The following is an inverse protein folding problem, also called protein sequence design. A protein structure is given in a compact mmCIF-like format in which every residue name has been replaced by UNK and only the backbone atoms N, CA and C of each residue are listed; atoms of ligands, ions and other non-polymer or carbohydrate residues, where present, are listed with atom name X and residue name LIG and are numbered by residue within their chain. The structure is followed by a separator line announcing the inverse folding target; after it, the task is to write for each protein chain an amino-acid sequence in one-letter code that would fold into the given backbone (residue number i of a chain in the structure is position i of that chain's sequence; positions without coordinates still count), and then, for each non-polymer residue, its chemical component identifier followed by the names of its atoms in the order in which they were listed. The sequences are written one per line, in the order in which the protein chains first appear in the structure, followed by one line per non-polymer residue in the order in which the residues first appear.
data_IF_991325211045
#
_entry.id   IF_991325211045
#
_cell.length_a   1.000
_cell.length_b   1.000
_cell.length_c   1.000
_cell.angle_alpha   90.00
_cell.angle_beta   90.00
_cell.angle_gamma   90.00
#
_symmetry.space_group_name_H-M   'P 1'
#
loop_
_entity.id
_entity.type
_entity.pdbx_description
1 polymer ?
#
# COMPACT_ATOMS: atom_id res chain seq x y z
N UNK A 1 32.57 -12.29 20.20
CA UNK A 1 31.67 -12.88 20.46
C UNK A 1 30.81 -12.11 21.01
N UNK A 2 29.17 -12.20 21.28
CA UNK A 2 28.41 -11.12 22.09
C UNK A 2 28.55 -9.46 21.79
N UNK A 3 27.96 -8.83 21.32
CA UNK A 3 27.09 -7.94 21.23
C UNK A 3 26.05 -8.23 20.12
N UNK A 4 24.84 -9.20 20.17
CA UNK A 4 23.75 -9.13 19.42
C UNK A 4 22.45 -8.81 20.49
N UNK A 5 22.38 -8.02 19.81
CA UNK A 5 20.69 -7.32 20.58
C UNK A 5 20.77 -5.88 21.68
N UNK A 6 21.11 -5.13 21.16
CA UNK A 6 19.89 -3.94 21.66
C UNK A 6 18.76 -4.12 20.80
N UNK A 7 17.96 -5.48 21.17
CA UNK A 7 16.73 -6.22 20.63
C UNK A 7 15.74 -4.66 20.97
N UNK A 8 15.33 -4.13 19.62
CA UNK A 8 14.00 -3.02 19.88
C UNK A 8 13.49 -3.56 21.48
N UNK A 9 12.89 -2.84 22.53
CA UNK A 9 12.04 -3.56 23.16
C UNK A 9 10.77 -3.52 22.78
N UNK A 10 9.95 -4.58 23.57
CA UNK A 10 8.69 -4.57 22.91
C UNK A 10 7.74 -3.79 22.81
N UNK A 11 7.98 -2.78 24.57
CA UNK A 11 6.92 -1.92 24.67
C UNK A 11 6.89 -0.84 23.30
N UNK A 12 8.18 -1.04 22.23
CA UNK A 12 8.30 0.15 21.87
C UNK A 12 7.29 0.19 20.16
N UNK A 13 5.98 -1.33 20.25
CA UNK A 13 4.97 -1.63 19.68
C UNK A 13 4.00 -0.79 19.83
N UNK A 14 3.91 -0.21 21.48
CA UNK A 14 2.73 -0.04 21.29
C UNK A 14 2.89 1.49 20.96
N UNK A 15 3.33 2.49 20.65
CA UNK A 15 2.85 3.90 19.97
C UNK A 15 2.49 3.35 18.59
N UNK A 16 2.93 2.14 17.79
CA UNK A 16 2.30 1.87 16.44
C UNK A 16 1.17 0.77 16.19
N UNK A 17 0.36 0.31 17.36
CA UNK A 17 -1.14 0.09 17.74
C UNK A 17 -2.01 0.48 18.52
N UNK A 18 -1.25 1.30 19.25
CA UNK A 18 -2.20 2.74 19.63
C UNK A 18 -2.09 3.64 18.18
N UNK A 19 -1.64 3.66 17.45
CA UNK A 19 -1.79 4.57 16.20
C UNK A 19 -2.95 3.73 15.13
N UNK A 20 -2.43 2.32 15.10
CA UNK A 20 -3.57 1.68 14.59
C UNK A 20 -4.75 1.49 14.99
N UNK A 21 -5.03 1.52 15.99
CA UNK A 21 -6.32 1.84 16.82
C UNK A 21 -6.69 2.57 17.12
N UNK A 22 -6.24 3.72 16.88
CA UNK A 22 -6.79 5.27 17.02
C UNK A 22 -7.11 5.42 15.13
N UNK A 23 -6.74 5.47 14.57
CA UNK A 23 -6.82 5.32 12.66
C UNK A 23 -8.28 4.01 12.95
N UNK A 24 -8.42 3.31 13.07
CA UNK A 24 -9.56 2.31 13.75
C UNK A 24 -10.82 2.56 14.14
N UNK A 25 -10.79 3.47 15.18
CA UNK A 25 -11.72 3.61 16.39
C UNK A 25 -11.87 5.27 16.10
N UNK A 26 -10.94 5.84 16.27
CA UNK A 26 -11.35 7.33 16.28
C UNK A 26 -12.27 7.99 15.17
N UNK A 27 -12.31 7.47 13.58
CA UNK A 27 -13.36 8.03 12.89
C UNK A 27 -15.12 7.32 12.97
N UNK A 28 -14.97 6.40 13.97
CA UNK A 28 -16.14 6.11 14.58
C UNK A 28 -16.49 6.86 15.13
N UNK A 29 -15.73 6.72 16.62
CA UNK A 29 -16.42 7.20 17.61
C UNK A 29 -16.37 8.62 17.69
N UNK A 30 -15.57 9.66 17.11
CA UNK A 30 -15.24 11.06 16.84
C UNK A 30 -14.97 11.43 15.40
N UNK A 31 -16.13 11.06 14.72
CA UNK A 31 -16.25 11.38 13.06
C UNK A 31 -16.04 12.97 13.32
N UNK A 32 -16.67 13.75 13.95
CA UNK A 32 -16.95 15.55 13.59
C UNK A 32 -15.08 15.63 14.01
N UNK A 33 -14.73 15.30 14.92
CA UNK A 33 -12.93 15.74 15.16
C UNK A 33 -12.46 15.42 14.61
N UNK A 34 -12.76 14.12 14.28
CA UNK A 34 -11.66 13.13 13.31
C UNK A 34 -11.68 13.77 11.83
N UNK A 35 -12.48 14.07 10.92
CA UNK A 35 -12.76 14.89 9.82
C UNK A 35 -11.55 15.78 9.60
N UNK A 36 -10.79 16.98 10.48
CA UNK A 36 -10.17 17.95 10.73
C UNK A 36 -8.94 17.17 10.59
N UNK A 37 -8.23 17.50 9.19
CA UNK A 37 -6.58 17.07 8.81
C UNK A 37 -5.72 17.68 9.96
N UNK A 38 -5.75 18.75 10.69
CA UNK A 38 -4.86 19.22 11.87
C UNK A 38 -5.27 18.64 13.15
N UNK A 39 -6.91 17.74 13.35
CA UNK A 39 -6.64 16.77 14.50
C UNK A 39 -6.27 15.47 14.33
N UNK A 40 -6.35 14.69 12.99
CA UNK A 40 -5.22 13.94 12.64
C UNK A 40 -3.89 13.83 12.57
N UNK A 41 -3.50 15.08 12.40
CA UNK A 41 -1.92 15.57 12.31
C UNK A 41 -1.28 15.49 13.88
N UNK A 42 -2.06 16.49 14.49
CA UNK A 42 -1.94 16.36 16.16
C UNK A 42 -1.94 14.73 16.43
N UNK A 43 -3.02 13.79 16.58
CA UNK A 43 -2.86 12.80 17.28
C UNK A 43 -1.59 12.43 17.06
N UNK A 44 -1.49 11.48 15.47
CA UNK A 44 -0.01 10.56 14.24
C UNK A 44 1.55 11.80 15.13
N UNK A 45 0.86 13.02 15.54
CA UNK A 45 2.27 13.32 16.07
C UNK A 45 2.51 13.27 17.91
N UNK A 46 1.67 13.86 18.41
CA UNK A 46 1.39 13.24 19.90
C UNK A 46 1.83 11.70 20.12
N UNK A 47 1.56 11.07 19.21
CA UNK A 47 1.79 9.19 19.23
C UNK A 47 3.44 9.15 18.44
N UNK A 48 3.95 9.30 17.46
CA UNK A 48 5.28 9.15 16.55
C UNK A 48 6.27 10.01 17.00
N UNK A 49 5.98 11.36 17.31
CA UNK A 49 7.10 12.07 18.00
C UNK A 49 8.10 11.55 18.99
N UNK A 50 7.52 11.18 20.13
CA UNK A 50 8.42 10.69 20.84
C UNK A 50 9.01 9.21 20.71
N UNK A 51 8.03 8.84 19.74
CA UNK A 51 8.33 7.23 19.76
C UNK A 51 9.44 7.60 18.91
N UNK A 52 10.03 8.63 18.11
CA UNK A 52 10.83 9.23 17.17
C UNK A 52 12.36 9.54 17.76
N UNK A 53 12.06 10.35 18.80
CA UNK A 53 13.05 11.15 19.81
C UNK A 53 13.64 9.67 20.06
N UNK A 54 12.83 9.03 20.75
CA UNK A 54 13.45 7.50 21.58
C UNK A 54 14.35 7.04 20.74
N UNK A 55 13.72 6.37 19.59
CA UNK A 55 14.64 5.68 18.56
C UNK A 55 15.87 6.76 18.31
N UNK A 56 15.61 7.93 17.35
CA UNK A 56 17.21 8.65 17.52
C UNK A 56 18.11 8.90 18.59
N UNK A 57 17.98 8.74 19.88
CA UNK A 57 18.71 8.84 20.82
C UNK A 57 19.45 7.81 21.09
N UNK A 58 18.69 6.45 21.56
CA UNK A 58 19.40 4.87 21.45
C UNK A 58 19.16 3.93 20.20
N UNK A 59 18.52 4.36 18.69
CA UNK A 59 18.58 3.64 17.97
C UNK A 59 19.39 4.18 16.50
N UNK A 60 20.35 5.01 16.92
CA UNK A 60 20.75 6.24 15.53
C UNK A 60 20.81 5.62 14.62
N UNK A 61 21.85 4.56 14.06
CA UNK A 61 21.87 3.68 13.85
C UNK A 61 20.88 3.49 12.87
N UNK A 62 20.35 2.24 13.67
CA UNK A 62 19.19 1.42 12.86
C UNK A 62 18.52 2.55 11.95
N UNK A 63 18.19 3.33 12.82
CA UNK A 63 16.76 4.35 12.47
C UNK A 63 17.43 5.02 11.09
N UNK A 64 18.95 5.74 10.69
CA UNK A 64 19.30 5.80 9.49
C UNK A 64 19.17 4.66 9.01
N UNK A 65 19.58 3.60 8.94
CA UNK A 65 19.46 2.66 8.09
C UNK A 65 18.25 2.28 7.48
N UNK A 66 17.40 2.34 8.27
CA UNK A 66 15.75 2.08 7.87
C UNK A 66 14.80 3.10 7.30
N UNK A 67 15.43 4.51 7.31
CA UNK A 67 15.48 5.72 6.73
C UNK A 67 15.83 5.83 5.54
N UNK A 68 16.91 4.94 5.05
CA UNK A 68 17.69 4.69 3.64
C UNK A 68 16.58 3.90 3.04
N UNK A 69 16.55 2.63 3.32
CA UNK A 69 15.71 1.81 3.09
C UNK A 69 14.23 2.15 2.51
N UNK A 70 13.64 3.19 3.41
CA UNK A 70 12.39 3.70 3.00
C UNK A 70 12.48 4.91 2.15
N UNK A 71 13.66 5.95 2.02
CA UNK A 71 13.62 6.82 0.89
C UNK A 71 13.58 5.87 -0.03
N UNK A 72 14.79 4.82 -0.60
CA UNK A 72 14.79 3.93 -1.13
C UNK A 72 13.43 3.50 -2.13
N UNK A 73 12.69 3.27 -1.02
CA UNK A 73 11.05 2.38 -1.43
C UNK A 73 10.03 3.56 -1.82
N UNK A 74 10.28 4.33 -0.68
CA UNK A 74 9.49 6.24 -1.72
C UNK A 74 9.64 6.33 -2.72
N UNK A 75 11.28 6.34 -3.38
CA UNK A 75 11.54 6.29 -4.84
C UNK A 75 10.97 5.06 -6.16
N UNK A 76 11.26 4.15 -5.70
CA UNK A 76 10.93 3.11 -5.99
C UNK A 76 9.24 3.42 -6.62
N UNK A 77 8.60 3.27 -5.43
CA UNK A 77 7.06 3.40 -5.35
C UNK A 77 6.30 4.87 -6.12
N UNK A 78 7.21 6.18 -6.03
CA UNK A 78 7.51 7.22 -6.85
C UNK A 78 7.66 7.32 -8.35
N UNK A 79 8.67 6.62 -8.49
CA UNK A 79 8.70 6.05 -10.22
C UNK A 79 7.73 5.13 -10.71
N UNK A 80 7.28 4.00 -10.09
CA UNK A 80 6.26 2.97 -10.70
C UNK A 80 5.03 3.96 -10.43
N UNK A 81 4.58 4.49 -9.71
CA UNK A 81 3.68 5.76 -9.84
C UNK A 81 3.18 6.77 -11.17
N UNK A 82 4.53 6.96 -11.20
CA UNK A 82 4.58 8.14 -12.16
C UNK A 82 4.62 7.73 -13.87
N UNK A 83 5.24 6.26 -13.43
CA UNK A 83 5.43 5.17 -15.18
C UNK A 83 3.52 4.64 -15.09
N UNK A 84 3.24 3.93 -14.16
CA UNK A 84 1.90 3.47 -14.41
C UNK A 84 0.47 4.42 -14.88
N UNK A 85 0.96 5.66 -13.71
CA UNK A 85 -0.02 6.71 -14.08
C UNK A 85 -0.20 7.04 -14.76
N UNK A 86 0.95 7.62 -16.00
CA UNK A 86 1.30 8.18 -17.53
C UNK A 86 0.86 7.17 -18.69
N UNK A 87 0.62 5.97 -18.44
CA UNK A 87 0.29 4.75 -19.18
C UNK A 87 -1.24 4.73 -19.15
N UNK A 88 -1.61 5.81 -20.35
CA UNK A 88 -3.17 6.05 -20.92
C UNK A 88 -3.25 4.52 -21.74
N UNK A 89 -4.24 3.63 -21.24
CA UNK A 89 -4.40 2.84 -22.34
C UNK A 89 -6.23 2.75 -22.51
N UNK A 90 -6.20 3.56 -23.52
CA UNK A 90 -7.36 4.11 -24.62
C UNK A 90 -7.76 2.62 -25.07
N UNK A 91 -8.94 2.19 -25.52
CA UNK A 91 -9.62 1.45 -26.57
C UNK A 91 -11.26 1.15 -26.05
N UNK A 92 -11.89 1.08 -26.86
CA UNK A 92 -13.27 0.84 -27.03
C UNK A 92 -13.29 -0.93 -26.86
N UNK A 93 -13.06 -1.71 -26.26
CA UNK A 93 -13.26 -3.01 -25.54
C UNK A 93 -14.81 -3.28 -25.24
N UNK A 94 -15.58 -4.18 -25.95
CA UNK A 94 -16.96 -4.67 -25.89
C UNK A 94 -16.79 -5.20 -23.90
N UNK A 95 -18.13 -4.40 -23.72
CA UNK A 95 -18.07 -4.67 -22.45
C UNK A 95 -18.65 -6.50 -21.85
N UNK A 96 -18.38 -7.40 -21.78
CA UNK A 96 -18.52 -8.88 -21.84
C UNK A 96 -18.04 -9.55 -21.27
N UNK A 97 -18.69 -10.44 -20.13
CA UNK A 97 -18.05 -11.72 -19.26
C UNK A 97 -16.33 -11.78 -19.60
N UNK A 98 -16.90 -12.34 -20.63
CA UNK A 98 -15.00 -13.05 -21.45
C UNK A 98 -13.95 -11.76 -21.00
N UNK A 99 -14.40 -10.67 -21.87
CA UNK A 99 -13.43 -9.20 -21.30
C UNK A 99 -12.82 -9.07 -20.73
N UNK A 100 -13.90 -9.14 -19.25
CA UNK A 100 -13.50 -8.80 -18.05
C UNK A 100 -12.82 -10.05 -17.50
N UNK A 101 -13.34 -10.90 -17.92
CA UNK A 101 -12.35 -12.44 -16.96
C UNK A 101 -10.65 -11.97 -17.41
N UNK A 102 -10.58 -11.94 -19.18
CA UNK A 102 -9.35 -11.63 -20.00
C UNK A 102 -8.67 -10.67 -18.85
N UNK A 103 -9.10 -9.69 -18.43
CA UNK A 103 -8.58 -8.31 -18.13
C UNK A 103 -7.84 -8.41 -16.33
N UNK A 104 -8.87 -9.71 -15.71
CA UNK A 104 -8.49 -10.01 -14.59
C UNK A 104 -7.34 -10.86 -14.55
N UNK A 105 -7.18 -11.94 -15.81
CA UNK A 105 -6.41 -12.71 -15.96
C UNK A 105 -4.77 -11.57 -16.23
N UNK A 106 -4.97 -10.89 -17.50
CA UNK A 106 -4.12 -10.04 -17.29
C UNK A 106 -3.67 -9.68 -16.42
N UNK A 107 -4.36 -9.22 -15.15
CA UNK A 107 -3.87 -8.11 -14.73
C UNK A 107 -3.17 -9.04 -13.16
N UNK A 108 -3.40 -10.19 -13.19
CA UNK A 108 -2.87 -11.15 -12.53
C UNK A 108 -1.27 -11.42 -12.55
N UNK A 109 -1.67 -11.73 -13.99
CA UNK A 109 -0.02 -12.44 -14.64
C UNK A 109 0.52 -10.74 -14.47
N UNK A 110 0.54 -9.83 -14.76
CA UNK A 110 1.29 -8.55 -14.37
C UNK A 110 1.64 -8.29 -13.05
N UNK A 111 0.66 -8.87 -11.73
CA UNK A 111 1.10 -8.25 -10.90
C UNK A 111 2.27 -9.05 -10.86
N UNK A 112 3.12 -10.35 -10.96
CA UNK A 112 3.94 -11.07 -10.63
C UNK A 112 5.46 -10.72 -11.41
N UNK A 113 5.00 -9.52 -12.85
CA UNK A 113 6.10 -8.88 -12.86
C UNK A 113 6.61 -7.23 -12.88
N UNK A 114 5.47 -6.37 -12.54
CA UNK A 114 5.51 -5.42 -12.55
C UNK A 114 4.99 -5.05 -10.64
N UNK A 115 4.79 -5.78 -9.90
CA UNK A 115 3.61 -5.78 -8.45
C UNK A 115 2.52 -5.84 -8.70
N UNK A 116 1.82 -6.02 -7.53
CA UNK A 116 -0.28 -5.88 -7.48
C UNK A 116 -0.22 -4.49 -7.57
N UNK A 117 0.48 -2.94 -6.77
CA UNK A 117 0.38 -2.07 -6.77
C UNK A 117 0.67 -1.36 -8.47
N UNK A 118 1.44 -1.63 -9.36
CA UNK A 118 1.37 -1.04 -10.38
C UNK A 118 0.20 -1.43 -11.05
N UNK A 119 0.31 -3.00 -11.52
CA UNK A 119 -0.96 -3.64 -11.76
C UNK A 119 -2.30 -3.03 -11.79
N UNK A 120 -2.40 -2.77 -10.30
CA UNK A 120 -3.57 -2.08 -10.23
C UNK A 120 -3.80 -1.18 -10.54
N UNK A 121 -3.02 -0.21 -10.40
CA UNK A 121 -3.01 1.43 -11.40
C UNK A 121 -3.14 1.74 -12.08
N UNK A 122 -2.73 0.46 -13.46
CA UNK A 122 -3.05 0.50 -14.67
C UNK A 122 -4.01 0.19 -15.20
N UNK A 123 -4.97 -1.40 -14.48
CA UNK A 123 -6.39 -1.93 -14.89
C UNK A 123 -7.04 -1.37 -14.32
N UNK A 124 -7.32 -0.99 -13.19
CA UNK A 124 -8.56 -1.17 -12.41
C UNK A 124 -9.13 0.33 -13.35
N UNK A 125 -8.90 1.04 -13.80
CA UNK A 125 -9.29 2.81 -14.17
C UNK A 125 -10.00 1.75 -16.03
N UNK A 126 -8.94 0.80 -16.56
CA UNK A 126 -9.46 -0.17 -17.65
C UNK A 126 -10.63 -0.40 -17.29
N UNK A 127 -10.72 -1.32 -16.59
CA UNK A 127 -11.82 -2.12 -16.32
C UNK A 127 -12.93 -1.49 -16.05
N UNK A 128 -13.09 -0.32 -14.98
CA UNK A 128 -14.51 0.58 -15.00
C UNK A 128 -14.78 1.42 -15.81
N UNK A 129 -13.89 1.73 -16.93
CA UNK A 129 -14.05 2.84 -18.19
C UNK A 129 -14.72 1.99 -19.17
N UNK A 130 -14.58 0.45 -19.57
CA UNK A 130 -14.67 -0.54 -20.69
C UNK A 130 -16.38 -1.10 -20.07
N UNK A 131 -16.66 -0.77 -18.35
CA UNK A 131 -18.12 -1.39 -18.08
C UNK A 131 -19.19 -0.16 -17.54
N UNK A 132 -18.63 1.33 -18.06
CA UNK A 132 -18.76 2.18 -17.57
C UNK A 132 -20.49 2.62 -18.06
N UNK A 133 -20.89 1.67 -19.35
CA UNK A 133 -22.08 1.39 -20.17
C UNK A 133 -23.10 0.49 -18.96
N UNK A 134 -22.64 -0.39 -18.16
CA UNK A 134 -23.10 -1.50 -17.60
C UNK A 134 -24.18 -0.96 -16.24
N UNK A 135 -25.16 -1.57 -15.93
CA UNK A 135 -26.40 -1.34 -14.75
C UNK A 135 -25.39 -1.47 -13.38
N UNK A 136 -24.69 -3.25 -13.44
CA UNK A 136 -24.29 -3.85 -12.84
C UNK A 136 -22.94 -3.74 -12.45
N UNK A 137 -21.79 -3.23 -12.38
CA UNK A 137 -20.50 -3.00 -11.79
C UNK A 137 -20.00 -3.69 -10.90
N UNK A 138 -20.91 -3.49 -9.62
CA UNK A 138 -20.44 -3.07 -8.42
C UNK A 138 -19.21 -4.35 -7.86
N UNK A 139 -19.68 -5.38 -8.54
CA UNK A 139 -18.66 -7.04 -8.31
C UNK A 139 -17.42 -6.99 -8.81
N UNK A 140 -17.15 -6.05 -10.19
CA UNK A 140 -15.90 -5.91 -10.75
C UNK A 140 -14.57 -5.28 -9.43
N UNK A 141 -14.95 -4.30 -8.95
CA UNK A 141 -13.98 -4.13 -8.30
C UNK A 141 -13.61 -4.77 -6.92
N UNK A 142 -14.42 -5.74 -6.68
CA UNK A 142 -14.40 -6.60 -5.57
C UNK A 142 -13.25 -7.67 -6.20
N UNK A 143 -14.01 -8.49 -7.39
CA UNK A 143 -13.17 -9.32 -7.82
C UNK A 143 -11.63 -9.43 -8.59
N UNK A 144 -11.60 -7.54 -8.61
CA UNK A 144 -10.49 -6.94 -8.87
C UNK A 144 -9.27 -6.72 -7.84
N UNK A 145 -9.85 -6.50 -6.91
CA UNK A 145 -8.87 -6.46 -5.55
C UNK A 145 -8.77 -7.98 -5.06
N UNK A 146 -9.47 -8.77 -4.63
CA UNK A 146 -8.85 -10.34 -4.54
C UNK A 146 -8.12 -10.83 -5.43
N UNK A 147 -8.51 -11.20 -6.76
CA UNK A 147 -7.58 -11.68 -7.75
C UNK A 147 -6.16 -10.66 -8.34
N UNK A 148 -6.66 -9.73 -8.33
CA UNK A 148 -4.80 -8.94 -9.00
C UNK A 148 -4.64 -8.33 -7.71
N UNK A 149 -5.26 -7.29 -7.01
CA UNK A 149 -4.20 -6.61 -5.67
C UNK A 149 -3.67 -7.47 -4.70
N UNK A 150 -4.59 -8.79 -4.27
CA UNK A 150 -4.18 -9.34 -3.24
C UNK A 150 -3.65 -10.74 -3.57
N UNK A 151 -4.55 -11.41 -4.27
CA UNK A 151 -3.84 -12.93 -4.81
C UNK A 151 -2.32 -12.35 -6.51
N UNK A 152 -2.49 -11.50 -6.87
CA UNK A 152 -2.00 -11.44 -8.00
C UNK A 152 -0.36 -10.94 -7.31
N UNK A 153 0.69 -11.65 -8.30
CA UNK A 153 1.95 -11.41 -7.20
C UNK A 153 2.76 -12.57 -6.64
N UNK A 154 1.97 -13.78 -6.25
CA UNK A 154 2.28 -14.69 -5.44
C UNK A 154 2.99 -15.68 -5.80
N UNK A 155 3.46 -15.60 -7.07
CA UNK A 155 4.19 -16.40 -8.02
C UNK A 155 6.03 -15.98 -7.95
N UNK A 156 5.74 -14.44 -7.84
CA UNK A 156 7.41 -14.00 -7.58
C UNK A 156 7.65 -13.32 -6.58
N UNK A 157 9.04 -13.12 -5.76
CA UNK A 157 8.96 -12.78 -4.57
C UNK A 157 9.13 -10.75 -4.93
N UNK A 158 9.31 -10.80 -6.55
CA UNK A 158 8.70 -9.24 -6.34
C UNK A 158 7.68 -8.39 -6.21
N UNK A 159 6.80 -9.30 -6.17
CA UNK A 159 4.92 -8.60 -6.70
C UNK A 159 4.48 -7.82 -5.69
N UNK A 160 4.81 -8.30 -4.27
CA UNK A 160 4.44 -7.05 -3.19
C UNK A 160 5.62 -6.07 -2.62
N UNK A 161 5.67 -4.99 -2.72
CA UNK A 161 6.62 -3.53 -1.99
C UNK A 161 6.51 -3.91 -0.70
N UNK A 162 6.05 -4.82 0.62
CA UNK A 162 6.71 -5.37 1.76
C UNK A 162 7.37 -6.06 1.71
N UNK A 163 7.22 -7.40 0.95
CA UNK A 163 8.42 -8.30 0.45
C UNK A 163 9.84 -8.01 -0.39
N UNK A 164 9.35 -7.27 -1.27
CA UNK A 164 10.92 -6.29 -1.55
C UNK A 164 11.71 -5.51 -0.55
N UNK A 165 11.03 -5.29 0.34
CA UNK A 165 11.88 -4.27 1.62
C UNK A 165 12.18 -5.50 2.53
N UNK A 166 11.86 -6.70 2.71
CA UNK A 166 12.51 -7.75 2.70
C UNK A 166 13.49 -8.35 2.96
N UNK A 167 13.83 -8.19 1.45
CA UNK A 167 15.07 -8.41 0.65
C UNK A 167 15.99 -7.41 0.40
N UNK A 168 15.87 -6.04 0.46
CA UNK A 168 16.73 -5.37 0.66
C UNK A 168 17.67 -5.51 2.24
#
# INVERSE_FOLDING_TARGET
MEHFGETVPLWAVIPFAVMLLGIAVLPLVAHHWWESNRNRGIFTAIVAVPMAIYLAVVFHEGLIHSGHEYVSFLALLGSLYVIAGGIHVSGDLKATPTTNAAILLIGAVLANLIGTTGASMLLIRVLLRTNKQRKHTAHLPFFFILLVSNCGGLLTPMGDPPLFLGYL
#
